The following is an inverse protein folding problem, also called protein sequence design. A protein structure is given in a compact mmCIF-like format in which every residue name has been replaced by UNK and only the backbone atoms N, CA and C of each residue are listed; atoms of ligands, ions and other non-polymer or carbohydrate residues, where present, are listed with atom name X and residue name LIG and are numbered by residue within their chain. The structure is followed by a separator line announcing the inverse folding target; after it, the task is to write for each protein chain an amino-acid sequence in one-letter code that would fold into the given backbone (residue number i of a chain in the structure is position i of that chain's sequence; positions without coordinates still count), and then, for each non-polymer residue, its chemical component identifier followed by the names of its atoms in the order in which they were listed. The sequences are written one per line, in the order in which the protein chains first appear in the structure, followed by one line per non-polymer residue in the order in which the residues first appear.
data_IF_500926286820
#
_entry.id   IF_500926286820
#
_cell.length_a   1.000
_cell.length_b   1.000
_cell.length_c   1.000
_cell.angle_alpha   90.00
_cell.angle_beta   90.00
_cell.angle_gamma   90.00
#
_symmetry.space_group_name_H-M   'P 1'
#
loop_
_entity.id
_entity.type
_entity.pdbx_description
1 polymer ?
#
# COMPACT_ATOMS: atom_id res chain seq x y z
N UNK A 1 3.99 -50.01 -43.29
CA UNK A 1 3.18 -50.01 -42.07
C UNK A 1 3.99 -48.77 -40.81
N UNK A 2 5.28 -49.50 -40.94
CA UNK A 2 5.80 -48.35 -39.44
C UNK A 2 6.07 -47.12 -39.94
N UNK A 3 6.19 -46.91 -41.43
CA UNK A 3 6.56 -45.79 -42.09
C UNK A 3 5.41 -44.59 -41.93
N UNK A 4 4.41 -45.31 -42.29
CA UNK A 4 3.06 -44.10 -42.42
C UNK A 4 3.05 -43.62 -40.84
N UNK A 5 3.54 -44.05 -39.85
CA UNK A 5 3.37 -43.39 -38.57
C UNK A 5 4.69 -42.87 -38.60
N UNK A 6 5.47 -43.03 -38.98
CA UNK A 6 6.79 -42.09 -38.77
C UNK A 6 6.50 -40.78 -39.53
N UNK A 7 5.85 -40.89 -40.83
CA UNK A 7 5.18 -39.36 -41.49
C UNK A 7 4.63 -38.57 -41.30
N UNK A 8 3.53 -38.94 -40.11
CA UNK A 8 2.45 -38.42 -39.12
C UNK A 8 3.21 -37.47 -38.34
N UNK A 9 4.10 -38.21 -37.59
CA UNK A 9 4.79 -37.65 -36.32
C UNK A 9 5.37 -36.29 -36.79
N UNK A 10 6.48 -36.65 -38.09
CA UNK A 10 7.58 -35.81 -38.49
C UNK A 10 6.55 -34.66 -39.19
N UNK A 11 5.75 -35.04 -39.42
CA UNK A 11 4.33 -33.81 -40.25
C UNK A 11 3.97 -33.06 -38.79
N UNK A 12 3.61 -33.76 -37.65
CA UNK A 12 3.22 -32.87 -36.42
C UNK A 12 4.30 -31.88 -35.98
N UNK A 13 5.30 -32.51 -36.04
CA UNK A 13 6.62 -31.89 -35.33
C UNK A 13 7.07 -30.62 -35.99
N UNK A 14 6.57 -30.53 -37.42
CA UNK A 14 6.90 -29.14 -38.54
C UNK A 14 5.56 -28.39 -37.34
N UNK A 15 4.90 -28.84 -37.50
CA UNK A 15 3.41 -27.74 -36.71
C UNK A 15 3.94 -27.24 -35.56
N UNK A 16 4.31 -27.99 -34.73
CA UNK A 16 4.72 -27.51 -33.41
C UNK A 16 5.95 -26.73 -33.46
N UNK A 17 6.26 -26.36 -34.49
CA UNK A 17 7.69 -25.45 -34.51
C UNK A 17 7.82 -24.04 -33.37
N UNK A 18 6.46 -23.59 -33.04
CA UNK A 18 6.86 -22.55 -31.76
C UNK A 18 6.89 -23.06 -30.80
N UNK A 19 6.97 -24.26 -30.36
CA UNK A 19 7.22 -25.23 -28.96
C UNK A 19 8.71 -25.43 -28.98
N UNK A 20 9.16 -25.46 -27.55
CA UNK A 20 11.07 -25.61 -27.66
C UNK A 20 11.06 -27.34 -28.03
N UNK A 21 12.42 -27.29 -28.69
CA UNK A 21 12.78 -29.23 -28.61
C UNK A 21 12.31 -30.36 -27.23
N UNK A 22 12.22 -29.31 -26.64
CA UNK A 22 12.21 -30.27 -24.98
C UNK A 22 10.37 -30.53 -25.05
N UNK A 23 9.72 -29.72 -24.97
CA UNK A 23 8.33 -30.05 -25.42
C UNK A 23 7.33 -30.48 -26.78
N UNK A 24 8.30 -30.33 -27.49
CA UNK A 24 8.22 -31.25 -28.47
C UNK A 24 8.28 -32.53 -28.69
N UNK A 25 9.36 -32.98 -28.42
CA UNK A 25 9.65 -34.50 -27.90
C UNK A 25 8.59 -35.22 -26.68
N UNK A 26 8.54 -34.23 -26.13
CA UNK A 26 7.46 -34.54 -24.68
C UNK A 26 5.77 -35.29 -25.33
N UNK A 27 5.74 -34.02 -26.14
CA UNK A 27 4.51 -34.19 -26.66
C UNK A 27 4.69 -35.52 -28.00
N UNK A 28 5.85 -35.78 -28.44
CA UNK A 28 5.71 -36.69 -29.33
C UNK A 28 5.75 -38.17 -29.09
N UNK A 29 6.52 -37.95 -28.02
CA UNK A 29 5.94 -39.41 -26.91
C UNK A 29 4.93 -39.87 -26.64
N UNK A 30 4.30 -38.81 -25.95
CA UNK A 30 2.96 -38.93 -25.05
C UNK A 30 2.09 -39.63 -26.57
N UNK A 31 1.89 -38.79 -27.23
CA UNK A 31 1.12 -39.54 -28.50
C UNK A 31 1.77 -40.45 -29.04
N UNK A 32 2.51 -40.63 -29.66
CA UNK A 32 3.45 -42.35 -30.37
C UNK A 32 3.10 -43.27 -29.13
N UNK A 33 3.67 -43.20 -27.96
CA UNK A 33 2.50 -44.12 -26.54
C UNK A 33 1.09 -44.34 -27.06
N UNK A 34 0.69 -42.97 -26.72
CA UNK A 34 -1.05 -43.38 -27.23
C UNK A 34 -0.93 -44.31 -28.34
N UNK A 35 -0.72 -43.97 -29.32
CA UNK A 35 -0.39 -44.45 -31.08
C UNK A 35 -0.60 -45.60 -30.91
N UNK A 36 0.57 -46.75 -29.68
CA UNK A 36 1.30 -47.62 -29.68
C UNK A 36 -0.10 -48.93 -28.88
N UNK A 37 -0.48 -48.14 -27.90
CA UNK A 37 -1.70 -48.41 -26.72
C UNK A 37 -2.90 -49.15 -27.87
N UNK A 38 -3.41 -47.97 -28.68
CA UNK A 38 -4.34 -47.59 -29.30
C UNK A 38 -4.71 -48.48 -30.38
N UNK A 39 -3.30 -49.58 -30.52
CA UNK A 39 -2.94 -50.43 -31.60
C UNK A 39 -3.28 -49.50 -33.42
N UNK A 40 -2.61 -47.95 -33.31
CA UNK A 40 -3.10 -47.40 -34.73
C UNK A 40 -2.12 -47.41 -35.73
N UNK A 41 -2.14 -48.17 -36.75
CA UNK A 41 -1.34 -48.97 -37.44
C UNK A 41 -1.38 -47.77 -39.15
N UNK A 42 -2.35 -47.20 -39.72
CA UNK A 42 -2.76 -46.71 -40.57
C UNK A 42 -2.68 -45.40 -40.52
N UNK A 43 -2.39 -44.57 -41.47
CA UNK A 43 -2.30 -42.94 -41.23
C UNK A 43 -4.00 -42.68 -41.13
N UNK A 44 -5.10 -43.60 -41.79
CA UNK A 44 -5.98 -43.03 -42.03
C UNK A 44 -7.05 -43.16 -40.30
N UNK A 45 -6.11 -43.92 -39.86
CA UNK A 45 -6.82 -44.22 -38.25
C UNK A 45 -6.15 -43.40 -36.89
N UNK A 46 -5.02 -42.75 -37.40
CA UNK A 46 -4.51 -41.81 -36.85
C UNK A 46 -5.20 -40.41 -37.26
N UNK A 47 -5.70 -40.88 -38.16
CA UNK A 47 -6.12 -38.69 -38.22
C UNK A 47 -8.04 -38.94 -37.97
N UNK A 48 -8.05 -40.06 -37.83
CA UNK A 48 -9.88 -40.43 -37.55
C UNK A 48 -9.72 -40.22 -36.04
N UNK A 49 -8.56 -40.89 -35.49
CA UNK A 49 -8.65 -40.44 -33.57
C UNK A 49 -8.15 -38.90 -33.22
N UNK A 50 -7.32 -38.85 -33.45
CA UNK A 50 -6.35 -38.08 -32.98
C UNK A 50 -6.42 -36.28 -34.03
N UNK A 51 -7.60 -36.56 -35.50
CA UNK A 51 -7.51 -35.82 -35.99
C UNK A 51 -6.18 -35.52 -37.12
N UNK A 52 -5.97 -34.58 -38.41
CA UNK A 52 -4.92 -34.42 -39.23
C UNK A 52 -3.70 -33.63 -37.99
N UNK A 53 -2.46 -33.82 -38.54
CA UNK A 53 -1.18 -33.52 -37.86
C UNK A 53 -1.19 -31.76 -37.48
N UNK A 54 -2.16 -31.31 -38.61
CA UNK A 54 -1.98 -29.74 -38.31
C UNK A 54 -3.34 -29.38 -37.27
N UNK A 55 -4.49 -30.22 -36.99
CA UNK A 55 -5.44 -30.15 -36.23
C UNK A 55 -4.92 -30.24 -35.18
N UNK A 56 -4.42 -31.29 -34.71
CA UNK A 56 -3.70 -31.80 -32.84
C UNK A 56 -2.71 -30.73 -32.99
N UNK A 57 -2.14 -30.40 -33.65
CA UNK A 57 -0.70 -29.28 -33.28
C UNK A 57 -1.91 -28.00 -33.01
N UNK A 58 -2.85 -27.80 -33.79
CA UNK A 58 -3.21 -26.43 -33.14
C UNK A 58 -4.37 -26.61 -31.61
N UNK A 59 -4.40 -27.63 -31.63
CA UNK A 59 -5.21 -28.48 -30.18
C UNK A 59 -4.34 -27.58 -29.13
N UNK A 60 -3.17 -28.53 -29.33
CA UNK A 60 -1.84 -29.19 -28.18
C UNK A 60 -1.23 -26.84 -27.92
N UNK A 61 -0.96 -26.45 -29.23
CA UNK A 61 -0.46 -24.86 -29.58
C UNK A 61 -1.57 -24.20 -28.57
N UNK A 62 -3.02 -24.44 -28.86
CA UNK A 62 -4.05 -23.55 -27.88
C UNK A 62 -3.90 -23.97 -26.64
N UNK A 63 -4.18 -25.14 -26.16
CA UNK A 63 -3.87 -25.87 -24.77
C UNK A 63 -2.39 -25.08 -24.20
N UNK A 64 -1.45 -24.82 -24.59
CA UNK A 64 0.06 -24.50 -24.50
C UNK A 64 -0.40 -23.04 -24.01
N UNK A 65 -1.29 -22.22 -24.84
CA UNK A 65 -1.30 -20.76 -25.17
C UNK A 65 -1.89 -20.68 -23.91
N UNK A 66 -3.09 -21.18 -23.32
CA UNK A 66 -4.02 -21.24 -22.35
C UNK A 66 -3.04 -20.94 -21.32
N UNK A 67 -2.19 -22.75 -20.99
CA UNK A 67 -1.18 -22.26 -19.72
C UNK A 67 -0.12 -20.87 -19.62
N UNK A 68 -0.13 -20.59 -21.16
CA UNK A 68 0.84 -19.46 -20.88
C UNK A 68 0.17 -18.62 -20.49
N UNK A 69 -0.91 -17.89 -20.84
CA UNK A 69 -2.08 -17.33 -20.51
C UNK A 69 -2.76 -16.94 -19.17
N UNK A 70 -3.00 -18.05 -18.49
CA UNK A 70 -3.09 -18.14 -16.97
C UNK A 70 -1.97 -18.07 -16.10
N UNK A 71 -0.92 -18.55 -16.69
CA UNK A 71 1.00 -18.22 -16.43
C UNK A 71 0.68 -16.22 -16.58
N UNK A 72 0.89 -15.67 -17.43
CA UNK A 72 0.82 -14.44 -18.43
C UNK A 72 -0.31 -12.86 -16.83
N UNK A 73 -1.13 -13.97 -16.52
CA UNK A 73 -2.42 -13.14 -16.03
C UNK A 73 -1.72 -13.68 -14.06
N UNK A 74 -1.19 -14.50 -14.14
CA UNK A 74 -0.13 -14.75 -13.15
C UNK A 74 1.50 -13.95 -13.15
N UNK A 75 1.61 -13.57 -14.32
CA UNK A 75 3.01 -13.33 -14.48
C UNK A 75 2.87 -11.54 -14.60
N UNK A 76 2.35 -11.13 -14.32
CA UNK A 76 2.52 -10.11 -13.13
C UNK A 76 3.30 -10.40 -11.60
N UNK A 77 3.19 -12.13 -11.78
CA UNK A 77 3.97 -12.73 -10.62
C UNK A 77 4.86 -13.97 -11.35
N UNK A 78 5.64 -13.97 -12.00
CA UNK A 78 6.21 -15.32 -12.63
C UNK A 78 8.00 -14.59 -12.52
N UNK A 79 8.41 -15.48 -11.25
CA UNK A 79 9.21 -16.15 -11.18
C UNK A 79 10.28 -17.16 -12.18
N UNK A 80 11.32 -16.62 -12.84
CA UNK A 80 12.46 -17.57 -13.00
C UNK A 80 13.09 -18.37 -11.86
N UNK A 81 13.92 -19.44 -12.48
CA UNK A 81 14.36 -20.36 -11.46
C UNK A 81 15.34 -19.87 -10.62
N UNK A 82 15.55 -18.94 -10.70
CA UNK A 82 16.89 -17.90 -9.98
C UNK A 82 16.08 -17.34 -9.58
N UNK A 83 14.99 -17.70 -8.72
CA UNK A 83 14.39 -16.03 -8.09
C UNK A 83 13.93 -16.63 -6.79
N UNK A 84 14.71 -18.01 -6.37
CA UNK A 84 14.62 -18.29 -4.62
C UNK A 84 15.18 -17.23 -3.71
N UNK A 85 16.46 -16.35 -4.34
CA UNK A 85 17.34 -15.36 -3.81
C UNK A 85 16.31 -13.95 -4.20
N UNK A 86 15.86 -13.88 -5.25
CA UNK A 86 14.98 -12.62 -5.54
C UNK A 86 13.53 -12.42 -4.41
N UNK A 87 13.15 -13.82 -4.28
CA UNK A 87 11.45 -14.04 -3.56
C UNK A 87 12.34 -14.03 -2.33
N UNK A 88 13.07 -14.64 -1.77
CA UNK A 88 13.57 -14.34 -0.63
C UNK A 88 14.41 -13.04 -0.06
N UNK A 89 14.79 -12.06 -1.07
CA UNK A 89 15.18 -10.52 -1.08
C UNK A 89 13.63 -9.90 -0.85
N UNK A 90 12.61 -10.25 -1.75
CA UNK A 90 11.18 -9.55 -1.80
C UNK A 90 10.34 -9.82 -0.33
N UNK A 91 10.80 -11.39 0.07
CA UNK A 91 10.63 -11.16 1.27
C UNK A 91 11.22 -10.50 2.85
N UNK A 92 12.31 -10.52 2.55
CA UNK A 92 12.98 -9.69 3.64
C UNK A 92 13.00 -8.22 3.26
N UNK A 93 12.84 -8.04 1.94
CA UNK A 93 12.16 -6.33 1.15
C UNK A 93 10.66 -6.05 2.06
N UNK A 94 9.91 -6.99 2.33
CA UNK A 94 8.44 -6.95 2.70
C UNK A 94 8.81 -6.90 4.09
N UNK A 95 9.30 -7.78 5.02
CA UNK A 95 9.75 -7.75 5.87
C UNK A 95 10.03 -6.34 6.62
N UNK A 96 11.04 -6.25 6.12
CA UNK A 96 11.67 -4.43 6.13
C UNK A 96 10.62 -3.54 5.56
N UNK A 97 9.80 -3.50 4.60
CA UNK A 97 9.18 -2.83 4.32
C UNK A 97 7.37 -2.89 5.16
N UNK A 98 7.07 -3.87 5.34
CA UNK A 98 6.17 -3.66 6.72
C UNK A 98 6.17 -2.78 7.65
N UNK A 99 7.30 -3.06 8.39
CA UNK A 99 7.20 -2.14 9.70
C UNK A 99 7.68 -0.81 9.62
N UNK A 100 8.09 -0.48 8.18
CA UNK A 100 7.98 0.71 7.79
C UNK A 100 6.91 1.92 6.85
N UNK A 101 6.10 0.74 6.57
CA UNK A 101 4.72 1.04 5.51
C UNK A 101 3.49 1.68 7.06
N UNK A 102 3.67 0.44 8.30
CA UNK A 102 3.03 1.05 9.35
C UNK A 102 3.29 1.60 10.26
N UNK A 103 5.03 1.73 10.40
CA UNK A 103 5.88 2.49 11.30
C UNK A 103 5.85 3.75 10.36
N UNK A 104 6.36 4.11 9.29
CA UNK A 104 6.70 5.53 8.67
C UNK A 104 4.61 5.89 9.18
N UNK A 105 4.16 5.72 8.54
CA UNK A 105 2.18 6.06 8.76
C UNK A 105 2.36 6.56 10.62
N UNK A 106 2.81 5.49 11.61
CA UNK A 106 2.77 5.51 13.05
C UNK A 106 3.53 6.58 13.61
N UNK A 107 4.59 6.80 13.14
CA UNK A 107 5.97 7.71 13.40
C UNK A 107 5.41 9.22 13.44
N UNK A 108 4.80 9.37 11.73
CA UNK A 108 4.36 11.03 11.59
C UNK A 108 3.44 11.27 12.47
N UNK A 109 2.48 9.92 12.86
CA UNK A 109 1.45 10.34 13.54
C UNK A 109 2.17 10.51 15.33
N UNK A 110 2.43 10.43 15.69
CA UNK A 110 3.43 10.34 16.65
C UNK A 110 3.44 11.85 16.97
N UNK A 111 4.47 11.69 15.82
CA UNK A 111 5.12 13.23 15.43
C UNK A 111 4.22 14.37 15.52
N UNK A 112 3.33 14.39 15.16
CA UNK A 112 2.26 15.28 14.63
C UNK A 112 1.23 15.60 15.90
N UNK A 113 0.67 14.47 16.60
CA UNK A 113 0.38 14.59 17.51
C UNK A 113 1.42 15.14 18.86
N UNK A 114 2.27 14.61 19.08
CA UNK A 114 3.70 15.39 19.95
C UNK A 114 3.78 16.60 20.00
N UNK A 115 3.83 16.97 18.48
CA UNK A 115 3.89 18.30 17.91
C UNK A 115 2.46 19.27 18.41
N UNK A 116 1.39 19.17 18.98
CA UNK A 116 0.27 19.73 19.07
C UNK A 116 0.08 19.64 20.98
N UNK A 117 0.51 18.73 21.29
CA UNK A 117 0.08 18.37 22.64
C UNK A 117 1.44 19.04 23.11
N UNK A 118 2.73 19.76 22.82
CA UNK A 118 3.60 20.48 23.10
C UNK A 118 3.43 21.99 22.78
N UNK A 119 2.21 22.19 21.77
CA UNK A 119 2.16 23.33 21.30
C UNK A 119 0.98 23.99 22.47
N UNK A 120 0.11 22.79 22.70
CA UNK A 120 -0.94 23.20 23.80
C UNK A 120 -0.53 23.41 25.17
N UNK A 121 0.50 22.75 25.69
CA UNK A 121 1.15 22.92 27.00
C UNK A 121 2.11 24.27 27.00
N UNK A 122 2.32 24.84 25.65
CA UNK A 122 3.33 26.13 26.00
C UNK A 122 1.69 27.34 25.84
N UNK A 123 1.37 27.25 25.28
CA UNK A 123 0.13 28.00 25.13
C UNK A 123 -0.74 28.49 26.87
N UNK A 124 -1.05 27.21 27.00
CA UNK A 124 -1.41 26.85 28.73
C UNK A 124 -0.48 27.44 29.61
N UNK A 125 1.05 27.25 29.42
CA UNK A 125 1.80 27.75 30.15
C UNK A 125 1.75 28.99 30.20
N UNK A 126 1.75 29.83 29.30
CA UNK A 126 2.32 31.06 28.57
C UNK A 126 0.57 31.40 29.12
N UNK A 127 -0.37 31.54 29.39
CA UNK A 127 -1.74 31.59 29.75
C UNK A 127 -1.71 31.69 31.16
N UNK A 128 -0.97 30.75 31.74
CA UNK A 128 -0.89 31.18 33.18
C UNK A 128 -0.03 31.85 33.89
N UNK A 129 1.43 32.01 33.08
CA UNK A 129 2.39 32.96 33.37
C UNK A 129 1.63 34.33 33.53
N UNK A 130 1.15 34.89 32.46
CA UNK A 130 0.37 36.25 32.29
C UNK A 130 -0.82 36.01 33.51
N UNK A 131 -1.43 35.52 33.43
CA UNK A 131 -2.18 35.73 34.69
C UNK A 131 -1.78 36.00 35.77
N UNK A 132 -0.66 35.04 36.22
CA UNK A 132 0.15 35.47 37.63
C UNK A 132 0.36 36.86 37.61
N UNK A 133 1.12 37.07 36.23
CA UNK A 133 1.68 38.45 36.02
C UNK A 133 0.95 39.34 36.65
N UNK A 134 -0.64 39.48 35.71
CA UNK A 134 -1.04 40.51 36.14
C UNK A 134 -1.39 40.18 37.26
N UNK A 135 -1.74 39.74 38.14
CA UNK A 135 -2.23 39.47 39.60
C UNK A 135 -0.96 40.33 40.51
N UNK A 136 0.15 39.49 40.35
CA UNK A 136 1.25 40.34 40.66
C UNK A 136 1.23 41.97 40.68
N UNK A 137 1.13 42.21 39.58
CA UNK A 137 1.58 43.95 39.04
C UNK A 137 0.21 44.71 39.25
N UNK A 138 -1.20 44.31 39.47
CA UNK A 138 -1.85 45.06 40.32
C UNK A 138 -2.25 44.54 41.74
N UNK A 139 -1.42 43.73 42.49
CA UNK A 139 -1.30 43.96 43.82
C UNK A 139 -0.20 44.80 44.06
N UNK A 140 1.18 44.32 43.11
CA UNK A 140 2.06 45.37 43.88
C UNK A 140 1.46 46.99 43.64
N UNK A 141 1.25 46.78 42.46
CA UNK A 141 0.61 48.32 42.00
C UNK A 141 -0.13 49.50 42.85
N UNK A 142 -1.39 48.44 43.51
CA UNK A 142 -1.90 48.61 44.38
C UNK A 142 -1.55 49.47 45.95
N UNK A 143 -0.82 48.21 46.33
CA UNK A 143 0.07 48.60 47.34
C UNK A 143 1.13 50.01 47.42
N UNK A 144 2.02 49.88 46.32
CA UNK A 144 2.82 51.41 45.78
C UNK A 144 2.33 52.33 45.63
N UNK A 145 0.80 52.26 45.52
CA UNK A 145 0.50 53.84 45.25
C UNK A 145 0.27 54.55 46.74
N UNK A 146 0.55 53.77 47.73
CA UNK A 146 0.19 54.76 48.63
C UNK A 146 1.51 55.26 49.39
N UNK A 147 2.66 54.19 49.03
CA UNK A 147 4.07 55.32 48.82
C UNK A 147 5.13 55.80 47.93
N UNK A 148 4.64 55.64 46.72
CA UNK A 148 5.15 56.16 45.81
C UNK A 148 4.83 56.01 44.54
N UNK A 149 3.29 57.11 44.40
CA UNK A 149 2.31 57.30 43.29
C UNK A 149 2.60 57.07 41.92
N UNK A 150 3.62 57.38 41.27
CA UNK A 150 4.30 57.59 39.97
C UNK A 150 4.61 55.75 39.99
N UNK A 151 4.93 54.98 40.94
CA UNK A 151 5.26 54.03 40.62
C UNK A 151 4.24 52.83 40.60
N UNK A 152 3.42 53.46 41.42
CA UNK A 152 1.76 52.24 41.56
C UNK A 152 1.28 52.91 40.15
N UNK A 153 0.58 53.88 39.73
CA UNK A 153 0.19 54.45 38.49
C UNK A 153 0.91 53.40 37.37
N UNK A 154 2.51 53.43 37.58
CA UNK A 154 2.90 52.28 36.18
C UNK A 154 2.36 50.68 36.20
N UNK A 155 2.27 50.28 37.27
CA UNK A 155 2.89 48.75 37.38
C UNK A 155 0.58 48.87 37.44
N UNK A 156 0.12 49.54 37.61
CA UNK A 156 -1.44 49.26 37.43
C UNK A 156 -1.78 49.69 36.15
N UNK A 157 -1.09 50.22 34.84
CA UNK A 157 -0.92 50.69 33.53
C UNK A 157 -0.51 49.03 33.09
N UNK A 158 0.66 48.73 33.71
CA UNK A 158 0.85 47.63 33.14
C UNK A 158 0.04 46.64 33.46
N UNK A 159 -0.65 46.49 34.46
CA UNK A 159 -1.70 45.16 34.98
C UNK A 159 -3.01 45.29 34.29
N UNK A 160 -3.29 46.65 33.82
CA UNK A 160 -4.81 46.53 32.96
C UNK A 160 -3.72 46.45 31.25
N UNK A 161 -2.43 46.90 30.91
CA UNK A 161 -2.57 45.90 29.91
C UNK A 161 -2.27 44.73 29.46
N UNK A 162 -1.61 44.03 30.38
CA UNK A 162 -1.97 42.42 30.71
C UNK A 162 -3.03 42.26 30.73
N UNK A 163 -4.52 42.94 31.43
CA UNK A 163 -5.69 42.50 31.20
C UNK A 163 -5.70 42.26 29.73
N UNK A 164 -5.91 43.62 29.39
CA UNK A 164 -5.69 43.61 28.00
C UNK A 164 -5.83 42.51 26.70
N UNK A 165 -4.46 42.00 26.88
CA UNK A 165 -3.31 40.85 26.50
C UNK A 165 -4.64 39.68 27.24
N UNK A 166 -5.12 38.98 28.16
CA UNK A 166 -5.19 38.31 28.71
C UNK A 166 -5.98 38.08 28.17
N UNK A 167 -7.61 39.26 27.71
CA UNK A 167 -8.63 39.49 26.91
C UNK A 167 -8.69 38.67 25.55
N UNK A 168 -7.60 39.42 24.52
CA UNK A 168 -6.50 38.77 23.25
C UNK A 168 -6.58 37.32 22.98
N UNK A 169 -5.80 37.14 24.09
CA UNK A 169 -5.81 35.40 24.20
C UNK A 169 -6.79 34.44 24.30
N UNK A 170 -8.11 35.31 25.05
CA UNK A 170 -9.13 34.13 25.09
C UNK A 170 -9.41 33.89 23.78
N UNK A 171 -9.92 34.43 22.55
CA UNK A 171 -10.19 34.13 21.16
C UNK A 171 -9.35 33.33 20.75
N UNK A 172 -7.86 33.76 21.27
CA UNK A 172 -6.66 33.09 21.04
C UNK A 172 -6.96 31.74 20.92
N UNK A 173 -6.93 30.90 22.29
CA UNK A 173 -7.56 29.83 22.76
C UNK A 173 -8.42 28.85 21.85
N UNK A 174 -9.65 29.62 21.81
CA UNK A 174 -11.02 28.88 21.11
C UNK A 174 -10.76 28.37 20.13
N UNK A 175 -9.75 29.75 19.07
CA UNK A 175 -9.34 29.22 17.85
C UNK A 175 -8.28 28.04 18.04
N UNK A 176 -7.20 28.34 18.63
CA UNK A 176 -6.47 26.67 19.00
C UNK A 176 -7.13 25.26 19.43
N UNK A 177 -8.43 25.93 20.10
CA UNK A 177 -9.26 24.04 20.48
C UNK A 177 -9.80 23.87 19.40
N UNK A 178 -10.53 25.32 18.41
CA UNK A 178 -10.98 24.65 17.15
C UNK A 178 -9.86 24.13 16.34
N UNK A 179 -9.11 24.61 15.88
CA UNK A 179 -7.96 23.90 15.24
C UNK A 179 -7.52 22.67 15.49
N UNK A 180 -7.22 22.58 16.70
CA UNK A 180 -7.31 20.88 17.21
C UNK A 180 -8.49 20.17 16.79
N UNK A 181 -9.50 20.16 16.65
CA UNK A 181 -10.76 19.32 16.79
C UNK A 181 -10.43 19.78 15.10
N UNK A 182 -10.29 20.71 13.81
CA UNK A 182 -10.32 20.03 13.20
C UNK A 182 -9.24 19.63 12.23
N UNK A 183 -8.07 19.51 13.10
CA UNK A 183 -6.71 18.37 12.68
C UNK A 183 -7.07 17.28 13.08
N UNK A 184 -8.10 16.60 14.41
CA UNK A 184 -8.33 15.69 14.62
C UNK A 184 -9.29 14.67 13.63
N UNK A 185 -10.36 15.93 13.48
CA UNK A 185 -11.31 15.20 12.56
C UNK A 185 -10.77 15.42 10.69
N UNK A 186 -10.00 15.90 10.42
CA UNK A 186 -9.24 15.69 8.79
C UNK A 186 -8.94 14.47 8.97
N UNK A 187 -8.19 14.37 10.13
CA UNK A 187 -6.79 12.90 10.41
C UNK A 187 -8.14 11.90 10.63
N UNK A 188 -9.59 11.71 11.17
CA UNK A 188 -10.02 10.70 11.69
C UNK A 188 -10.74 10.65 9.99
N UNK A 189 -11.13 11.49 9.06
CA UNK A 189 -11.57 11.13 7.97
C UNK A 189 -10.29 10.71 7.17
N UNK A 190 -9.21 11.06 7.32
CA UNK A 190 -7.88 10.40 6.51
C UNK A 190 -7.86 9.09 6.72
N UNK A 191 -7.61 8.23 8.08
CA UNK A 191 -7.77 7.45 8.37
C UNK A 191 -9.10 6.38 7.69
N UNK A 192 -10.44 7.20 8.19
CA UNK A 192 -11.32 6.37 7.88
C UNK A 192 -11.40 6.33 5.56
N UNK A 193 -11.02 7.24 5.30
CA UNK A 193 -11.02 6.98 4.22
C UNK A 193 -9.70 5.76 3.41
N UNK A 194 -8.81 5.95 4.43
CA UNK A 194 -7.27 4.64 3.80
C UNK A 194 -7.88 3.62 3.85
N UNK A 195 -8.80 2.98 4.92
CA UNK A 195 -9.45 1.73 6.02
C UNK A 195 -10.76 1.41 4.93
N UNK A 196 -11.66 2.70 4.19
CA UNK A 196 -12.87 2.26 3.56
C UNK A 196 -12.15 1.93 2.56
N UNK A 197 -11.61 2.12 1.68
CA UNK A 197 -11.35 1.98 0.54
C UNK A 197 -10.69 0.46 0.19
N UNK A 198 -10.68 -0.08 1.29
CA UNK A 198 -10.24 -1.71 1.10
C UNK A 198 -11.27 -2.47 0.93
N UNK A 199 -12.56 -2.13 1.51
CA UNK A 199 -14.13 -2.40 1.47
C UNK A 199 -15.01 -2.40 0.33
N UNK A 200 -14.62 -1.52 -0.63
CA UNK A 200 -15.56 -1.51 -1.70
C UNK A 200 -15.37 -2.12 -2.76
N UNK A 201 -14.34 -3.15 -2.87
CA UNK A 201 -13.90 -3.80 -3.95
C UNK A 201 -14.05 -5.27 -4.24
N UNK A 202 -14.96 -5.97 -2.62
CA UNK A 202 -15.64 -7.29 -2.60
C UNK A 202 -17.58 -7.20 -2.75
N UNK A 203 -17.48 -6.17 -3.22
CA UNK A 203 -19.09 -6.40 -3.25
C UNK A 203 -20.15 -5.87 -5.07
N UNK A 204 -18.44 -6.12 -6.08
CA UNK A 204 -19.31 -6.45 -7.19
C UNK A 204 -18.27 -7.50 -8.01
N UNK A 205 -18.42 -8.85 -6.98
CA UNK A 205 -18.68 -10.11 -7.78
C UNK A 205 -19.91 -10.27 -8.29
#
# INVERSE_FOLDING_TARGET
MEEDKKVYFVELERYLSPLTAEETNDVIDFYSEYVEDAGLQTKTELENKLGTAKQLSRKILADHSIKIDEDQRHHNIKRSPRSNSKMIWIIILAIISAPMTLGIGGILLILLMSMILTAIIIVVAMLLTLVILTAVCLYTGLLMLFTEFTVGIFYLGCGIAALGGLMIAMPLLYWVCSAILQVVANFARYLYQRFSRKRQGRSEA
#
